data_IF_216478795356
#
_entry.id   IF_216478795356
#
_cell.length_a   1.000
_cell.length_b   1.000
_cell.length_c   1.000
_cell.angle_alpha   90.00
_cell.angle_beta   90.00
_cell.angle_gamma   90.00
#
_symmetry.space_group_name_H-M   'P 1'
#
loop_
_entity.id
_entity.type
_entity.pdbx_description
1 polymer ?
#
# COMPACT_ATOMS: atom_id res chain seq x y z
N UNK A 1 -11.81 3.05 2.98
CA UNK A 1 -12.37 2.69 1.48
C UNK A 1 -10.65 3.28 0.95
N UNK A 2 -10.88 2.11 0.35
CA UNK A 2 -9.69 2.15 -1.04
C UNK A 2 -10.16 2.98 -2.59
N UNK A 3 -10.32 4.03 -2.55
CA UNK A 3 -10.41 4.56 -3.53
C UNK A 3 -9.60 5.60 -4.55
N UNK A 4 -10.14 5.81 -5.98
CA UNK A 4 -9.23 6.90 -6.55
C UNK A 4 -9.87 7.90 -6.12
N UNK A 5 -9.06 9.27 -6.22
CA UNK A 5 -9.36 10.84 -5.96
C UNK A 5 -9.61 11.32 -7.73
N UNK A 6 -11.01 11.35 -8.08
CA UNK A 6 -11.46 11.78 -9.46
C UNK A 6 -11.23 13.35 -9.35
N UNK A 7 -11.70 13.88 -8.22
CA UNK A 7 -12.18 15.49 -7.75
C UNK A 7 -11.26 16.06 -6.69
N UNK A 8 -10.55 16.89 -6.77
CA UNK A 8 -10.23 17.59 -5.61
C UNK A 8 -10.22 19.12 -5.55
N UNK A 9 -10.66 19.54 -4.67
CA UNK A 9 -10.73 21.35 -4.86
C UNK A 9 -10.61 21.91 -3.45
N UNK A 10 -9.94 22.91 -2.97
CA UNK A 10 -9.14 23.55 -1.67
C UNK A 10 -10.21 24.26 -1.69
N UNK A 11 -11.17 24.62 -0.81
CA UNK A 11 -11.99 25.83 -0.20
C UNK A 11 -12.08 26.47 1.41
N UNK A 12 -12.06 27.50 1.73
CA UNK A 12 -11.94 28.23 3.02
C UNK A 12 -13.47 27.94 3.06
N UNK A 13 -13.58 27.80 4.82
CA UNK A 13 -14.44 27.94 5.63
C UNK A 13 -14.59 29.46 6.21
N UNK A 14 -15.89 29.86 6.40
CA UNK A 14 -16.39 31.56 7.19
C UNK A 14 -15.36 32.09 8.25
N UNK A 15 -14.28 30.78 9.02
CA UNK A 15 -13.48 31.27 9.60
C UNK A 15 -12.38 31.62 9.52
N UNK A 16 -11.93 31.13 7.95
CA UNK A 16 -10.27 31.37 6.97
C UNK A 16 -10.09 29.99 6.96
N UNK A 17 -10.17 28.98 7.64
CA UNK A 17 -9.52 27.70 7.77
C UNK A 17 -9.50 27.05 5.94
N UNK A 18 -8.56 26.34 5.63
CA UNK A 18 -8.62 26.09 4.48
C UNK A 18 -9.65 24.66 4.62
N UNK A 19 -10.33 23.92 3.89
CA UNK A 19 -10.52 22.51 3.88
C UNK A 19 -10.54 22.35 2.43
N UNK A 20 -10.45 20.99 2.33
CA UNK A 20 -10.60 19.89 1.17
C UNK A 20 -11.51 19.40 0.67
N UNK A 21 -12.36 19.28 -0.59
CA UNK A 21 -13.39 18.40 -0.90
C UNK A 21 -13.18 17.75 -2.27
N UNK A 22 -13.24 16.83 -1.88
CA UNK A 22 -12.54 15.57 -2.74
C UNK A 22 -13.66 14.52 -3.23
N UNK A 23 -13.89 14.12 -4.58
CA UNK A 23 -15.19 13.17 -5.05
C UNK A 23 -13.85 12.00 -4.86
N UNK A 24 -14.23 10.57 -4.91
CA UNK A 24 -13.38 9.17 -4.69
C UNK A 24 -14.19 8.49 -5.24
N UNK A 25 -13.78 7.51 -5.94
CA UNK A 25 -15.02 6.12 -6.63
C UNK A 25 -13.72 5.30 -6.45
N UNK A 26 -14.68 4.13 -6.22
CA UNK A 26 -14.44 2.92 -6.41
C UNK A 26 -15.09 2.12 -7.29
N UNK A 27 -15.08 0.62 -7.92
CA UNK A 27 -15.71 0.04 -8.97
C UNK A 27 -16.82 0.08 -8.41
N UNK A 28 -17.22 0.48 -7.80
CA UNK A 28 -19.08 0.40 -7.28
C UNK A 28 -20.17 1.68 -7.12
N UNK A 29 -19.23 2.74 -6.76
CA UNK A 29 -19.87 4.19 -5.94
C UNK A 29 -18.43 5.39 -6.46
N UNK A 30 -19.74 6.54 -6.19
CA UNK A 30 -18.89 7.41 -6.37
C UNK A 30 -19.30 8.29 -5.22
N UNK A 31 -18.36 8.76 -4.13
CA UNK A 31 -18.44 9.37 -2.79
C UNK A 31 -18.08 10.45 -2.67
N UNK A 32 -18.77 11.81 -2.04
CA UNK A 32 -18.04 12.72 -1.70
C UNK A 32 -17.52 12.71 -0.23
N UNK A 33 -16.65 13.29 -0.07
CA UNK A 33 -15.50 13.30 1.04
C UNK A 33 -15.06 14.69 1.62
N UNK A 34 -14.91 15.00 2.81
CA UNK A 34 -14.41 16.44 3.13
C UNK A 34 -13.34 15.97 4.31
N UNK A 35 -11.81 16.59 3.88
CA UNK A 35 -11.00 16.46 5.00
C UNK A 35 -10.56 18.02 5.30
N UNK A 36 -11.34 18.34 6.66
CA UNK A 36 -11.35 19.57 7.23
C UNK A 36 -10.00 20.10 7.61
N UNK A 37 -9.47 21.18 7.46
CA UNK A 37 -8.46 21.79 7.95
C UNK A 37 -7.34 21.03 8.67
N UNK A 38 -7.96 20.71 10.26
CA UNK A 38 -7.23 20.04 11.56
C UNK A 38 -6.61 18.67 10.77
N UNK A 39 -7.17 18.04 10.05
CA UNK A 39 -6.56 16.98 8.99
C UNK A 39 -6.23 17.34 8.05
N UNK A 40 -6.29 18.25 6.91
CA UNK A 40 -5.57 18.88 5.91
C UNK A 40 -4.01 18.80 5.84
N UNK A 41 -3.50 19.51 6.98
CA UNK A 41 -2.22 19.87 7.12
C UNK A 41 -1.31 18.49 7.29
N UNK A 42 -1.57 17.42 7.76
CA UNK A 42 -1.06 16.41 7.98
C UNK A 42 -1.29 15.67 6.77
N UNK A 43 -2.02 15.50 5.29
CA UNK A 43 -2.69 14.87 4.83
C UNK A 43 -2.32 15.49 3.17
N UNK A 44 -2.26 17.14 3.48
CA UNK A 44 -2.07 17.39 2.33
C UNK A 44 -1.07 16.72 0.68
N UNK A 45 -0.31 16.23 1.24
CA UNK A 45 0.74 15.80 0.63
C UNK A 45 0.42 14.42 -0.36
N UNK A 46 -0.80 13.50 0.64
CA UNK A 46 -1.67 12.48 -0.07
C UNK A 46 -2.74 12.70 -1.07
N UNK A 47 -3.02 13.99 -1.09
CA UNK A 47 -4.64 14.32 -1.59
C UNK A 47 -4.08 14.99 -2.92
N UNK A 48 -3.86 13.85 -3.71
CA UNK A 48 -3.68 14.20 -5.58
C UNK A 48 -4.60 14.09 -6.41
N UNK A 49 -4.97 14.45 -7.49
CA UNK A 49 -6.06 14.18 -8.53
C UNK A 49 -6.07 12.70 -8.83
N UNK A 50 -6.14 11.88 -9.48
CA UNK A 50 -6.09 11.23 -10.55
C UNK A 50 -4.67 9.50 -9.80
N UNK A 51 -4.63 9.64 -8.02
CA UNK A 51 -4.35 8.94 -7.23
C UNK A 51 -5.27 8.00 -6.05
N UNK A 52 -5.14 6.75 -6.06
CA UNK A 52 -5.95 5.86 -5.29
C UNK A 52 -4.73 6.10 -4.09
N UNK A 53 -5.72 6.11 -3.10
CA UNK A 53 -5.41 5.92 -1.51
C UNK A 53 -6.28 5.26 -0.84
N UNK A 54 -5.88 5.13 0.01
CA UNK A 54 -7.01 4.46 1.41
C UNK A 54 -7.13 6.19 2.41
N UNK A 55 -8.44 5.88 2.35
CA UNK A 55 -9.69 6.39 3.57
C UNK A 55 -10.27 6.44 4.26
N UNK A 56 -9.76 6.43 5.50
CA UNK A 56 -10.56 6.36 6.71
C UNK A 56 -11.30 7.79 7.48
N UNK A 57 -12.65 7.67 7.89
CA UNK A 57 -12.92 8.39 8.21
C UNK A 57 -14.29 8.31 8.78
N UNK A 58 -15.23 8.83 9.01
CA UNK A 58 -16.91 8.80 9.17
C UNK A 58 -17.75 8.87 8.11
N UNK A 59 -18.75 8.55 8.06
CA UNK A 59 -20.30 8.54 7.12
C UNK A 59 -20.54 9.47 7.85
N UNK A 60 -21.13 10.89 7.39
CA UNK A 60 -22.06 12.07 7.68
C UNK A 60 -23.17 12.34 6.89
N UNK A 61 -24.12 13.03 7.08
CA UNK A 61 -24.90 13.88 5.99
C UNK A 61 -24.00 15.62 6.11
N UNK A 62 -23.64 15.69 5.14
CA UNK A 62 -23.77 17.20 5.23
C UNK A 62 -25.42 18.05 5.04
N UNK A 63 -24.98 19.21 5.14
CA UNK A 63 -26.38 20.36 5.16
C UNK A 63 -27.17 20.25 4.51
N UNK A 64 -26.73 19.52 3.30
CA UNK A 64 -28.04 19.34 2.01
C UNK A 64 -28.86 17.83 2.11
N UNK A 65 -28.48 17.12 3.08
CA UNK A 65 -28.86 16.10 3.62
C UNK A 65 -28.46 14.85 3.15
N UNK A 66 -27.06 14.96 2.34
CA UNK A 66 -26.09 14.37 1.52
C UNK A 66 -25.30 13.04 2.39
N UNK A 67 -25.24 11.88 1.90
CA UNK A 67 -24.02 11.10 2.19
C UNK A 67 -22.98 11.93 1.98
N UNK A 68 -21.69 12.21 2.63
CA UNK A 68 -20.26 12.29 2.97
C UNK A 68 -19.23 11.50 3.64
N UNK A 69 -17.95 11.46 3.36
CA UNK A 69 -17.09 10.54 4.49
C UNK A 69 -16.22 12.26 4.70
N UNK A 70 -16.34 12.24 5.77
CA UNK A 70 -15.31 13.32 7.04
C UNK A 70 -14.25 12.56 7.53
N UNK A 71 -13.23 12.52 6.12
CA UNK A 71 -11.70 12.14 6.45
C UNK A 71 -11.12 12.73 7.47
N UNK A 72 -10.63 11.60 8.16
CA UNK A 72 -9.50 11.06 9.39
C UNK A 72 -8.22 10.79 9.08
N UNK A 73 -8.50 10.42 8.31
CA UNK A 73 -6.93 9.61 7.47
C UNK A 73 -6.55 9.59 6.18
N UNK A 74 -5.61 9.83 5.61
CA UNK A 74 -5.14 9.77 3.89
C UNK A 74 -4.02 9.08 4.19
N UNK A 75 -4.29 7.99 3.28
CA UNK A 75 -2.89 6.88 3.48
C UNK A 75 -2.55 6.55 1.69
N UNK A 76 -1.45 6.66 1.71
CA UNK A 76 -1.09 5.79 -0.03
C UNK A 76 -1.34 4.62 -0.28
N UNK A 77 -1.48 4.08 -1.05
CA UNK A 77 -1.43 2.51 -1.00
C UNK A 77 -0.20 1.13 -0.77
N UNK A 78 0.32 2.11 -0.96
CA UNK A 78 2.00 1.33 -0.77
C UNK A 78 2.42 1.82 0.94
N UNK A 79 2.35 2.26 1.58
CA UNK A 79 2.08 2.58 2.82
C UNK A 79 1.37 1.75 3.65
N UNK A 80 0.10 1.90 3.34
CA UNK A 80 -0.87 0.71 3.62
C UNK A 80 -0.42 -1.12 3.73
N UNK A 81 0.15 -1.58 2.06
CA UNK A 81 0.67 -2.52 1.50
C UNK A 81 2.02 -3.09 2.70
N UNK A 82 2.58 -1.62 3.25
CA UNK A 82 3.73 -1.87 3.97
C UNK A 82 3.33 -2.64 5.63
N UNK A 83 2.35 -1.56 6.01
CA UNK A 83 1.88 -1.72 7.32
C UNK A 83 0.99 -2.90 7.56
N UNK A 84 0.76 -3.34 6.49
CA UNK A 84 -0.20 -5.07 6.50
C UNK A 84 0.45 -6.10 6.11
N UNK A 85 1.46 -6.20 5.36
CA UNK A 85 2.44 -7.04 4.62
C UNK A 85 3.00 -7.65 5.73
N UNK A 86 2.70 -9.09 6.17
CA UNK A 86 2.56 -10.24 7.19
C UNK A 86 4.18 -10.52 6.85
N UNK A 87 4.91 -10.86 5.56
CA UNK A 87 5.57 -11.51 5.09
C UNK A 87 5.89 -11.23 3.41
N UNK A 88 6.98 -11.11 3.00
CA UNK A 88 7.60 -11.38 1.69
C UNK A 88 7.54 -12.32 1.32
N UNK A 89 7.06 -13.53 0.63
CA UNK A 89 7.14 -14.90 0.34
C UNK A 89 8.24 -14.70 -0.61
N UNK A 90 8.85 -15.91 -1.15
CA UNK A 90 9.91 -15.77 -2.10
C UNK A 90 9.95 -17.28 -2.13
N UNK A 91 9.66 -18.06 -3.70
CA UNK A 91 10.03 -19.86 -3.50
C UNK A 91 10.91 -20.45 -4.10
N UNK A 92 11.85 -20.89 -3.48
CA UNK A 92 12.76 -21.37 -4.45
C UNK A 92 12.95 -22.99 -4.30
N UNK A 93 14.20 -23.46 -5.44
CA UNK A 93 14.14 -24.67 -5.60
C UNK A 93 15.62 -25.12 -5.86
N UNK A 94 16.44 -26.26 -5.91
CA UNK A 94 17.27 -26.44 -6.13
C UNK A 94 17.66 -25.69 -7.60
N UNK A 95 17.38 -25.28 -8.14
CA UNK A 95 17.63 -24.19 -9.73
C UNK A 95 18.46 -23.18 -9.51
N UNK A 96 17.77 -22.36 -8.37
CA UNK A 96 18.24 -21.07 -7.90
C UNK A 96 19.18 -21.00 -6.82
N UNK A 97 19.79 -22.27 -6.43
CA UNK A 97 20.77 -22.03 -5.30
C UNK A 97 22.12 -21.27 -5.89
N UNK A 98 22.21 -21.06 -7.42
CA UNK A 98 23.26 -20.04 -7.93
C UNK A 98 23.05 -18.71 -7.66
N UNK A 99 21.57 -18.28 -7.62
CA UNK A 99 20.69 -16.94 -7.69
C UNK A 99 20.38 -16.27 -6.28
N UNK A 100 21.40 -17.37 -5.08
CA UNK A 100 21.08 -16.55 -3.79
C UNK A 100 21.90 -15.43 -3.96
N UNK A 101 22.89 -15.60 -4.23
CA UNK A 101 23.79 -14.26 -3.90
C UNK A 101 23.49 -12.97 -4.55
N UNK A 102 22.89 -13.34 -5.70
CA UNK A 102 21.84 -11.96 -6.56
C UNK A 102 20.98 -11.44 -5.72
N UNK A 103 19.88 -12.19 -5.68
CA UNK A 103 18.75 -12.20 -4.70
C UNK A 103 18.94 -11.47 -3.06
N UNK A 104 20.12 -12.13 -2.33
CA UNK A 104 20.89 -11.00 -1.34
C UNK A 104 20.85 -9.99 -1.28
N UNK A 105 21.63 -9.41 -2.55
CA UNK A 105 21.93 -8.03 -2.81
C UNK A 105 20.89 -7.25 -3.07
N UNK A 106 19.46 -7.78 -3.58
CA UNK A 106 18.57 -7.07 -4.18
C UNK A 106 17.56 -7.25 -2.90
N UNK A 107 17.46 -7.69 -2.11
CA UNK A 107 17.03 -7.83 -0.81
C UNK A 107 17.67 -6.44 0.12
N UNK A 108 18.50 -6.60 0.29
CA UNK A 108 19.38 -5.42 0.75
C UNK A 108 19.63 -3.74 0.65
N UNK A 109 18.85 -3.83 -1.21
CA UNK A 109 18.52 -2.58 -1.82
C UNK A 109 17.17 -2.21 -1.24
N UNK A 110 16.69 -3.22 -1.13
CA UNK A 110 14.96 -2.64 -0.86
C UNK A 110 14.73 -2.74 0.96
N UNK A 111 15.30 -2.24 1.67
CA UNK A 111 15.37 -2.33 3.30
C UNK A 111 13.69 -1.55 3.26
N UNK A 112 13.60 -2.18 4.84
CA UNK A 112 11.82 -2.10 4.97
C UNK A 112 11.56 -2.66 6.22
N UNK A 113 10.26 -2.78 6.84
CA UNK A 113 10.04 -3.86 7.93
C UNK A 113 9.10 -4.93 7.81
N UNK A 114 9.05 -5.55 6.56
CA UNK A 114 8.27 -6.49 6.32
C UNK A 114 9.16 -8.09 6.14
N UNK A 115 9.43 -8.94 7.12
CA UNK A 115 10.19 -9.91 6.92
C UNK A 115 9.87 -10.28 5.78
N UNK A 116 11.19 -10.87 5.33
CA UNK A 116 11.23 -12.22 3.77
C UNK A 116 11.19 -13.40 4.79
N UNK A 117 9.86 -14.25 3.73
CA UNK A 117 9.94 -15.75 4.35
C UNK A 117 10.12 -16.61 3.09
N UNK A 118 11.46 -17.33 3.06
CA UNK A 118 11.83 -18.30 1.72
C UNK A 118 11.12 -19.68 2.36
N UNK A 119 10.44 -19.60 0.78
CA UNK A 119 9.67 -21.25 0.74
C UNK A 119 10.53 -22.22 -0.13
N UNK A 120 11.22 -23.09 0.12
CA UNK A 120 12.07 -24.28 -0.28
C UNK A 120 11.42 -25.51 -0.55
N UNK A 121 11.49 -25.75 -1.67
CA UNK A 121 10.84 -27.08 -2.43
C UNK A 121 11.83 -28.04 -3.26
N UNK A 122 11.92 -29.41 -2.87
CA UNK A 122 13.03 -30.24 -3.47
C UNK A 122 12.20 -31.76 -3.03
N UNK A 123 12.00 -32.31 -4.45
CA UNK A 123 11.57 -33.45 -4.71
C UNK A 123 9.64 -33.10 -4.18
N UNK A 124 9.57 -34.47 -3.13
CA UNK A 124 8.39 -34.03 -2.35
C UNK A 124 8.62 -33.43 -0.92
N UNK A 125 9.55 -32.90 -0.01
CA UNK A 125 9.65 -32.14 0.65
C UNK A 125 9.43 -30.99 0.68
N UNK A 126 8.52 -29.96 1.24
CA UNK A 126 8.85 -28.21 1.51
C UNK A 126 9.27 -28.16 3.12
N UNK A 127 10.21 -26.81 2.81
CA UNK A 127 10.11 -26.57 3.86
C UNK A 127 10.06 -25.05 3.58
N UNK A 128 9.95 -23.85 5.08
CA UNK A 128 10.01 -22.64 5.50
C UNK A 128 10.43 -22.35 6.20
N UNK A 129 11.25 -20.97 5.93
CA UNK A 129 11.81 -20.09 6.82
C UNK A 129 11.49 -18.67 6.50
N UNK A 130 10.90 -18.17 7.66
CA UNK A 130 11.06 -16.72 7.72
C UNK A 130 12.68 -16.10 8.70
N UNK A 131 13.29 -14.99 7.61
CA UNK A 131 14.24 -14.53 7.92
C UNK A 131 14.23 -13.63 8.97
N UNK A 132 15.56 -13.93 10.00
CA UNK A 132 15.88 -12.27 10.72
C UNK A 132 16.92 -11.50 10.33
N UNK A 133 17.43 -11.57 8.83
CA UNK A 133 18.75 -11.11 7.88
C UNK A 133 17.69 -10.16 7.02
N UNK A 134 16.98 -10.79 6.78
CA UNK A 134 16.04 -9.76 5.34
C UNK A 134 14.68 -9.25 5.82
N UNK A 135 14.77 -7.58 6.01
CA UNK A 135 13.42 -7.10 6.06
C UNK A 135 13.36 -5.88 4.82
N UNK A 136 12.67 -6.21 3.91
CA UNK A 136 12.00 -5.19 2.71
C UNK A 136 10.87 -4.22 2.87
N UNK A 137 11.23 -3.09 2.19
CA UNK A 137 9.91 -2.63 1.38
C UNK A 137 8.90 -3.36 0.21
N UNK A 138 7.87 -4.15 0.74
CA UNK A 138 6.98 -4.67 -0.25
C UNK A 138 6.69 -3.76 -0.98
N UNK A 139 7.02 -3.29 -2.38
CA UNK A 139 7.07 -3.41 -3.48
C UNK A 139 6.21 -4.03 -4.78
N UNK A 140 6.01 -3.28 -5.53
CA UNK A 140 5.56 -3.98 -7.03
C UNK A 140 6.85 -4.22 -8.10
N UNK A 141 7.77 -3.03 -7.76
CA UNK A 141 9.23 -3.07 -8.35
C UNK A 141 10.13 -4.47 -7.89
N UNK A 142 9.85 -4.19 -6.14
CA UNK A 142 10.57 -5.65 -5.49
C UNK A 142 10.28 -7.00 -6.18
N UNK A 143 9.08 -7.28 -6.12
CA UNK A 143 7.94 -8.23 -6.55
C UNK A 143 8.53 -8.76 -8.62
N UNK A 144 9.00 -7.29 -9.45
CA UNK A 144 9.02 -7.33 -10.55
C UNK A 144 10.55 -7.91 -10.59
N UNK A 145 11.51 -7.39 -9.88
CA UNK A 145 12.69 -7.45 -9.58
C UNK A 145 13.34 -9.26 -9.29
N UNK A 146 12.55 -9.52 -7.91
CA UNK A 146 12.69 -10.81 -7.73
C UNK A 146 12.17 -11.86 -8.98
N UNK A 147 11.16 -11.57 -9.09
CA UNK A 147 10.35 -12.46 -10.68
C UNK A 147 11.58 -12.29 -11.73
N UNK A 148 11.92 -11.37 -12.16
CA UNK A 148 13.20 -11.15 -13.19
C UNK A 148 14.01 -12.22 -13.04
N UNK A 149 14.73 -12.11 -11.23
CA UNK A 149 16.17 -12.63 -11.49
C UNK A 149 15.64 -13.86 -11.17
N UNK A 150 14.84 -14.89 -10.66
CA UNK A 150 14.01 -16.05 -10.12
C UNK A 150 13.54 -17.06 -11.37
N UNK A 151 12.52 -16.36 -11.96
CA UNK A 151 11.42 -16.39 -12.71
C UNK A 151 10.19 -15.90 -12.46
N UNK A 152 9.12 -16.25 -12.72
CA UNK A 152 7.48 -15.25 -13.02
C UNK A 152 6.85 -16.34 -11.70
N UNK A 153 6.37 -15.60 -11.18
CA UNK A 153 5.40 -15.68 -10.05
C UNK A 153 6.14 -16.38 -8.89
N UNK A 154 7.42 -16.29 -8.63
CA UNK A 154 8.27 -17.17 -7.40
C UNK A 154 7.99 -16.03 -5.82
N UNK A 155 7.75 -14.85 -6.26
CA UNK A 155 7.44 -13.84 -4.80
C UNK A 155 5.86 -13.12 -5.08
N UNK A 156 5.60 -13.09 -3.63
CA UNK A 156 4.19 -12.46 -3.04
C UNK A 156 4.35 -12.05 -2.13
N UNK A 157 3.61 -10.79 -2.12
CA UNK A 157 3.09 -10.18 -0.40
C UNK A 157 1.92 -10.92 -0.16
N UNK A 158 2.20 -11.60 1.36
CA UNK A 158 1.46 -11.94 2.23
C UNK A 158 0.87 -10.81 3.40
N UNK A 159 -0.29 -10.97 3.29
CA UNK A 159 -0.98 -9.98 4.20
C UNK A 159 -1.41 -10.43 5.07
N UNK A 160 -1.83 -10.08 6.52
CA UNK A 160 -2.77 -10.55 7.47
C UNK A 160 -4.02 -10.28 7.53
#
# INVERSE_FOLDING_TARGET
VLALISELRYRSTRSGAQMALINVEDSTTLLNAVVFSKVLGSVSEALVADTVVVLSGKINKDYRDEWQLVVDKVEGVDAVKEKYARNFEISLNHKHQTLFEPLSVLLKQNPGQCPVKFCYQVNNAQGSVITRDYFVKPSQQLIDAVDALLGDHLSKINYA
#
